data_IF_206727852116
#
_entry.id   IF_206727852116
#
_cell.length_a   1.000
_cell.length_b   1.000
_cell.length_c   1.000
_cell.angle_alpha   90.00
_cell.angle_beta   90.00
_cell.angle_gamma   90.00
#
_symmetry.space_group_name_H-M   'P 1'
#
loop_
_entity.id
_entity.type
_entity.pdbx_description
1 polymer ?
#
# COMPACT_ATOMS: atom_id res chain seq x y z
N UNK A 1 -46.57 33.12 -8.21
CA UNK A 1 -45.14 32.53 -8.82
C UNK A 1 -44.42 33.26 -10.09
N UNK A 2 -43.44 34.00 -9.95
CA UNK A 2 -42.97 34.96 -10.65
C UNK A 2 -42.25 34.67 -11.57
N UNK A 3 -42.61 34.90 -12.65
CA UNK A 3 -41.62 33.95 -14.24
C UNK A 3 -40.09 34.31 -14.39
N UNK A 4 -39.52 34.83 -13.41
CA UNK A 4 -38.00 34.95 -13.27
C UNK A 4 -37.92 33.30 -12.16
N UNK A 5 -38.97 32.63 -11.34
CA UNK A 5 -38.82 31.81 -10.73
C UNK A 5 -38.96 30.23 -11.60
N UNK A 6 -39.70 30.81 -12.60
CA UNK A 6 -40.04 29.62 -13.64
C UNK A 6 -38.95 29.40 -14.66
N UNK A 7 -37.91 30.50 -14.77
CA UNK A 7 -36.92 30.84 -16.05
C UNK A 7 -35.83 29.38 -14.98
N UNK A 8 -35.88 29.79 -13.75
CA UNK A 8 -34.70 29.68 -13.32
C UNK A 8 -35.07 27.67 -12.81
N UNK A 9 -36.27 27.61 -12.20
CA UNK A 9 -36.79 25.81 -12.41
C UNK A 9 -36.59 25.07 -13.84
N UNK A 10 -36.54 25.76 -14.69
CA UNK A 10 -36.40 25.39 -16.25
C UNK A 10 -35.58 25.08 -16.54
N UNK A 11 -34.34 25.82 -16.12
CA UNK A 11 -32.90 25.90 -16.31
C UNK A 11 -32.17 24.85 -15.30
N UNK A 12 -32.44 24.24 -14.37
CA UNK A 12 -32.17 23.46 -13.47
C UNK A 12 -32.73 22.24 -13.88
N UNK A 13 -33.62 22.29 -14.38
CA UNK A 13 -34.13 20.89 -14.81
C UNK A 13 -33.61 20.43 -16.45
N UNK A 14 -32.85 21.23 -17.10
CA UNK A 14 -32.42 21.27 -18.43
C UNK A 14 -30.84 20.77 -17.87
N UNK A 15 -30.32 21.51 -16.95
CA UNK A 15 -29.08 20.59 -16.55
C UNK A 15 -28.86 19.69 -15.67
N UNK A 16 -30.11 18.90 -15.06
CA UNK A 16 -30.05 17.92 -14.64
C UNK A 16 -30.14 16.71 -15.73
N UNK A 17 -31.27 17.04 -17.07
CA UNK A 17 -31.37 16.05 -18.45
C UNK A 17 -30.00 15.91 -18.79
N UNK A 18 -29.24 17.01 -19.02
CA UNK A 18 -28.45 16.77 -19.68
C UNK A 18 -26.86 16.16 -19.48
N UNK A 19 -27.02 16.36 -18.09
CA UNK A 19 -25.83 15.74 -17.19
C UNK A 19 -26.20 14.03 -17.16
N UNK A 20 -27.35 13.83 -16.89
CA UNK A 20 -28.15 12.54 -17.07
C UNK A 20 -27.84 11.53 -17.91
N UNK A 21 -27.82 12.28 -19.38
CA UNK A 21 -27.61 11.54 -20.77
C UNK A 21 -26.05 11.46 -21.69
N UNK A 22 -25.47 12.71 -20.60
CA UNK A 22 -24.13 12.43 -20.82
C UNK A 22 -23.45 11.26 -20.14
N UNK A 23 -23.70 10.78 -18.69
CA UNK A 23 -23.61 9.97 -18.02
C UNK A 23 -23.42 8.80 -18.84
N UNK A 24 -25.08 8.05 -19.11
CA UNK A 24 -25.58 6.82 -19.50
C UNK A 24 -24.69 7.11 -21.23
N UNK A 25 -24.50 7.67 -22.04
CA UNK A 25 -23.57 7.96 -23.22
C UNK A 25 -22.53 6.90 -23.10
N UNK A 26 -21.32 7.38 -21.89
CA UNK A 26 -20.03 7.01 -21.69
C UNK A 26 -19.74 5.41 -21.05
N UNK A 27 -21.19 4.52 -20.98
CA UNK A 27 -21.03 3.69 -19.75
C UNK A 27 -21.14 2.59 -21.29
N UNK A 28 -21.34 2.42 -22.56
CA UNK A 28 -21.91 1.32 -23.26
C UNK A 28 -19.99 1.65 -24.18
N UNK A 29 -19.41 0.62 -23.89
CA UNK A 29 -18.47 0.05 -24.86
C UNK A 29 -17.21 -0.09 -23.74
N UNK A 30 -17.16 -0.74 -22.17
CA UNK A 30 -16.06 -1.32 -21.92
C UNK A 30 -16.02 -2.75 -21.64
N UNK A 31 -15.27 -3.83 -22.75
CA UNK A 31 -15.12 -4.94 -22.23
C UNK A 31 -14.56 -5.15 -20.87
N UNK A 32 -15.30 -6.27 -20.26
CA UNK A 32 -15.14 -6.88 -18.84
C UNK A 32 -13.39 -6.77 -18.44
N UNK A 33 -13.03 -5.92 -17.65
CA UNK A 33 -11.88 -5.66 -17.54
C UNK A 33 -10.79 -7.05 -16.99
N UNK A 34 -10.06 -7.37 -18.55
CA UNK A 34 -9.41 -8.34 -18.07
C UNK A 34 -8.76 -8.60 -17.05
N UNK A 35 -8.85 -9.81 -16.02
CA UNK A 35 -8.22 -9.96 -14.99
C UNK A 35 -7.25 -10.57 -15.69
N UNK A 36 -5.78 -10.27 -14.06
CA UNK A 36 -4.09 -10.45 -14.79
C UNK A 36 -3.94 -12.07 -14.82
N UNK A 37 -3.49 -12.52 -15.75
CA UNK A 37 -3.29 -14.17 -15.99
C UNK A 37 -3.16 -14.91 -14.75
N UNK A 38 -3.59 -15.92 -13.87
CA UNK A 38 -3.13 -17.00 -12.97
C UNK A 38 -1.75 -16.81 -13.15
N UNK A 39 -1.30 -17.11 -11.77
CA UNK A 39 0.70 -16.51 -11.60
C UNK A 39 1.20 -14.97 -11.87
N UNK A 40 0.80 -14.47 -12.47
CA UNK A 40 1.29 -13.48 -12.70
C UNK A 40 1.08 -12.35 -12.01
N UNK A 41 2.28 -10.92 -11.72
CA UNK A 41 2.25 -10.15 -10.79
C UNK A 41 2.37 -8.64 -11.91
N UNK A 42 1.76 -7.68 -11.81
CA UNK A 42 2.18 -6.47 -12.56
C UNK A 42 3.18 -5.63 -11.47
N UNK A 43 4.35 -5.37 -12.36
CA UNK A 43 5.23 -4.75 -12.12
C UNK A 43 5.37 -3.38 -12.83
N UNK A 44 6.27 -2.62 -12.39
CA UNK A 44 6.30 -1.15 -13.14
C UNK A 44 6.69 -1.41 -15.08
N UNK A 45 7.61 -2.91 -15.25
CA UNK A 45 8.02 -3.33 -16.72
C UNK A 45 7.15 -4.01 -17.35
N UNK A 46 5.56 -4.40 -16.66
CA UNK A 46 4.93 -5.51 -16.96
C UNK A 46 5.23 -6.82 -16.21
N UNK A 47 4.36 -7.24 -16.72
CA UNK A 47 3.92 -8.44 -15.75
C UNK A 47 4.97 -9.70 -15.33
N UNK A 48 5.16 -10.10 -14.41
CA UNK A 48 6.16 -11.36 -14.10
C UNK A 48 5.63 -12.70 -13.22
N UNK A 49 6.25 -13.79 -13.73
CA UNK A 49 5.62 -14.28 -12.97
C UNK A 49 5.90 -14.49 -11.07
N UNK A 50 5.14 -14.81 -10.12
CA UNK A 50 5.08 -14.74 -8.83
C UNK A 50 6.27 -15.73 -8.73
N UNK A 51 6.60 -16.46 -9.10
CA UNK A 51 7.91 -17.56 -9.07
C UNK A 51 9.10 -16.54 -8.96
N UNK A 52 8.96 -15.51 -9.83
CA UNK A 52 10.31 -15.00 -10.16
C UNK A 52 10.52 -13.69 -9.00
N UNK A 53 9.60 -13.74 -8.29
CA UNK A 53 9.95 -12.31 -7.12
C UNK A 53 11.06 -12.37 -6.73
N UNK A 54 11.53 -13.39 -6.31
CA UNK A 54 12.83 -13.25 -5.27
C UNK A 54 12.59 -13.02 -3.89
N UNK A 55 13.84 -12.86 -3.24
CA UNK A 55 13.68 -11.68 -1.97
C UNK A 55 12.82 -10.50 -1.67
N UNK A 56 11.56 -10.11 -1.48
CA UNK A 56 10.61 -8.92 -1.79
C UNK A 56 10.64 -8.52 -0.56
N UNK A 57 10.71 -7.39 -0.36
CA UNK A 57 9.99 -6.49 0.44
C UNK A 57 8.66 -6.06 0.19
N UNK A 58 7.61 -5.98 1.36
CA UNK A 58 6.32 -5.77 0.62
C UNK A 58 5.32 -4.62 1.14
N UNK A 59 6.65 -3.76 1.42
CA UNK A 59 6.32 -2.50 1.75
C UNK A 59 7.78 -1.23 2.26
N UNK A 60 7.74 -0.59 0.95
CA UNK A 60 8.59 0.41 1.19
C UNK A 60 8.19 1.68 0.06
N UNK A 61 8.78 2.84 0.36
CA UNK A 61 8.98 3.60 0.06
C UNK A 61 9.59 4.48 -1.01
N UNK A 62 9.59 4.77 -2.35
CA UNK A 62 10.86 5.47 -3.14
C UNK A 62 10.68 6.96 -2.71
N UNK A 63 9.38 7.34 -3.16
CA UNK A 63 9.09 9.19 -2.47
C UNK A 63 7.33 9.13 -2.14
N UNK A 64 7.87 9.75 -1.07
CA UNK A 64 6.25 10.13 -0.14
C UNK A 64 5.82 11.88 -0.17
N UNK A 65 5.05 12.06 0.16
CA UNK A 65 4.46 13.57 1.06
C UNK A 65 3.06 13.36 1.85
N UNK A 66 2.87 13.79 2.66
CA UNK A 66 1.62 14.04 2.80
C UNK A 66 0.57 15.56 2.13
N UNK A 67 -0.75 14.62 1.66
CA UNK A 67 -1.98 15.59 1.26
C UNK A 67 -1.31 17.12 1.38
N UNK A 68 -1.56 17.94 0.38
CA UNK A 68 -1.12 19.18 0.42
C UNK A 68 0.04 19.62 0.29
N UNK A 69 1.01 18.84 0.35
CA UNK A 69 2.81 19.60 -0.35
C UNK A 69 3.04 20.40 -1.36
N UNK A 70 1.68 19.70 -2.07
CA UNK A 70 1.99 20.83 -3.44
C UNK A 70 1.35 22.34 -3.11
N UNK A 71 0.50 22.63 -1.99
CA UNK A 71 0.24 23.59 -1.53
C UNK A 71 1.65 24.84 -1.39
N UNK A 72 2.62 24.27 -1.08
CA UNK A 72 3.77 24.85 -0.67
C UNK A 72 4.39 25.35 -2.38
N UNK A 73 3.93 26.08 -2.92
CA UNK A 73 4.53 26.52 -4.14
C UNK A 73 6.17 27.48 -3.91
N UNK A 74 6.74 27.47 -2.80
CA UNK A 74 8.07 28.08 -2.68
C UNK A 74 8.80 27.19 -2.72
N UNK A 75 8.41 25.67 -2.59
CA UNK A 75 9.49 24.54 -3.64
C UNK A 75 9.35 24.25 -4.87
N UNK A 76 8.60 24.69 -5.61
CA UNK A 76 7.74 23.83 -6.43
C UNK A 76 8.61 24.46 -7.79
N UNK A 77 9.06 23.78 -8.81
CA UNK A 77 9.29 22.39 -9.09
C UNK A 77 10.04 21.27 -8.33
N UNK A 78 9.32 20.27 -7.90
CA UNK A 78 10.18 19.11 -7.47
C UNK A 78 11.31 18.90 -7.89
N UNK A 79 12.35 18.50 -7.32
CA UNK A 79 13.32 17.79 -7.91
C UNK A 79 13.26 16.28 -8.22
N UNK A 80 13.04 16.21 -9.42
CA UNK A 80 12.56 14.43 -9.64
C UNK A 80 14.03 13.87 -10.37
N UNK A 81 15.14 14.69 -10.33
CA UNK A 81 16.34 13.92 -10.35
C UNK A 81 17.17 13.98 -9.14
N UNK A 82 16.89 14.64 -8.12
CA UNK A 82 17.16 14.22 -6.64
C UNK A 82 16.81 13.26 -6.24
N UNK A 83 15.52 12.90 -6.53
CA UNK A 83 14.56 11.58 -6.41
C UNK A 83 15.32 10.70 -6.58
N UNK A 84 15.72 10.70 -8.22
CA UNK A 84 16.08 9.32 -8.81
C UNK A 84 17.20 9.11 -8.53
N UNK A 85 18.32 10.36 -8.12
CA UNK A 85 19.80 9.79 -7.61
C UNK A 85 19.72 9.35 -6.44
N UNK A 86 18.55 9.68 -5.25
CA UNK A 86 18.83 8.86 -3.92
C UNK A 86 18.03 7.10 -3.90
N UNK A 87 17.13 7.25 -4.71
CA UNK A 87 16.81 6.17 -5.07
C UNK A 87 17.65 5.08 -5.46
N UNK A 88 18.21 5.45 -6.49
CA UNK A 88 19.17 4.95 -7.51
C UNK A 88 20.30 3.84 -6.17
N UNK A 89 20.82 5.60 -5.15
CA UNK A 89 22.12 4.42 -3.87
C UNK A 89 21.33 3.76 -3.38
N UNK A 90 19.28 3.45 -3.04
CA UNK A 90 18.94 2.96 -1.85
C UNK A 90 19.16 1.35 -2.55
N UNK A 91 18.78 1.79 -4.15
CA UNK A 91 18.49 -0.30 -4.87
C UNK A 91 19.63 -0.59 -5.13
N UNK A 92 20.88 0.15 -4.80
CA UNK A 92 22.16 -0.29 -5.37
C UNK A 92 22.43 -1.62 -3.63
N UNK A 93 21.93 -0.53 -2.80
CA UNK A 93 21.64 -0.96 -1.26
C UNK A 93 20.95 -2.59 -1.13
N UNK A 94 20.29 -2.02 -1.57
CA UNK A 94 18.85 -3.54 -1.90
C UNK A 94 19.74 -4.94 -2.36
N UNK A 95 20.51 -4.21 -3.51
CA UNK A 95 20.89 -5.31 -4.59
C UNK A 95 21.88 -5.85 -3.81
N UNK A 96 22.81 -5.03 -2.99
CA UNK A 96 24.00 -5.79 -2.40
C UNK A 96 23.81 -6.95 -1.52
N UNK A 97 22.58 -6.61 -1.25
CA UNK A 97 21.95 -7.72 0.18
C UNK A 97 20.94 -9.05 -0.51
N UNK A 98 20.45 -8.88 -1.63
CA UNK A 98 20.31 -10.02 -2.29
C UNK A 98 18.60 -9.65 -2.59
N UNK A 99 17.92 -8.51 -2.10
CA UNK A 99 16.24 -7.86 -2.83
C UNK A 99 16.57 -7.91 -4.06
N UNK A 100 15.22 -8.59 -4.30
CA UNK A 100 15.02 -8.51 -5.77
C UNK A 100 14.03 -7.94 -6.60
N UNK A 101 13.10 -8.17 -5.38
CA UNK A 101 11.10 -7.45 -5.71
C UNK A 101 10.91 -6.51 -4.58
N UNK A 102 10.65 -4.97 -4.95
CA UNK A 102 10.16 -4.20 -4.03
C UNK A 102 8.67 -3.53 -4.00
N UNK A 103 7.75 -3.59 -3.11
CA UNK A 103 6.56 -2.99 -3.30
C UNK A 103 6.89 -1.33 -2.90
N UNK A 104 6.35 -0.39 -4.13
CA UNK A 104 5.84 0.82 -3.09
C UNK A 104 4.59 1.17 -2.95
N UNK A 105 3.99 0.68 -1.63
CA UNK A 105 2.96 1.15 -0.88
C UNK A 105 2.73 2.23 -1.21
N UNK A 106 3.20 3.50 -1.43
CA UNK A 106 2.32 4.66 -1.84
C UNK A 106 1.37 4.94 -2.55
N UNK A 107 -0.09 5.35 -1.36
CA UNK A 107 -1.49 5.19 -2.22
C UNK A 107 -1.51 6.51 -3.32
N UNK A 108 -2.77 6.29 -3.74
CA UNK A 108 -3.33 7.68 -4.59
C UNK A 108 -3.24 9.34 -3.53
N UNK A 109 -3.81 8.90 -3.01
CA UNK A 109 -4.16 10.18 -2.06
C UNK A 109 -2.77 10.83 -1.17
N UNK A 110 -2.24 10.10 -0.99
CA UNK A 110 -0.61 11.01 -0.86
C UNK A 110 0.36 11.72 -1.79
N UNK A 111 1.49 12.36 -1.97
CA UNK A 111 2.40 12.88 -2.70
C UNK A 111 3.54 11.68 -2.87
N UNK A 112 4.22 11.61 -4.05
CA UNK A 112 5.10 10.56 -4.30
C UNK A 112 4.86 9.90 -5.00
N UNK A 113 4.11 8.85 -5.29
CA UNK A 113 3.32 7.92 -6.20
C UNK A 113 3.86 8.55 -7.59
N UNK A 114 4.98 8.40 -8.12
CA UNK A 114 5.47 7.75 -9.88
C UNK A 114 5.89 7.11 -10.38
N UNK A 115 4.94 6.30 -10.88
CA UNK A 115 5.16 5.01 -11.72
C UNK A 115 5.82 5.16 -12.85
N UNK A 116 6.34 6.44 -13.04
CA UNK A 116 7.03 6.50 -14.18
C UNK A 116 8.72 6.69 -13.74
N UNK A 117 8.75 7.34 -12.37
CA UNK A 117 10.62 6.94 -11.97
C UNK A 117 10.35 5.88 -11.80
N UNK A 118 9.53 4.90 -10.77
CA UNK A 118 9.81 3.31 -10.91
C UNK A 118 9.80 2.94 -12.02
N UNK A 119 10.08 2.81 -13.16
CA UNK A 119 10.09 2.56 -14.44
C UNK A 119 11.56 2.71 -14.29
N UNK A 120 11.84 4.02 -14.71
CA UNK A 120 13.72 4.40 -14.75
C UNK A 120 14.08 3.51 -13.46
N UNK A 121 13.90 3.65 -12.32
CA UNK A 121 14.57 2.56 -11.35
C UNK A 121 14.83 1.21 -11.62
N UNK A 122 13.99 0.50 -12.33
CA UNK A 122 13.89 -0.96 -12.36
C UNK A 122 14.52 -1.27 -13.44
N UNK A 123 13.98 -0.11 -14.72
CA UNK A 123 15.07 -0.60 -15.87
C UNK A 123 16.60 0.09 -15.57
N UNK A 124 16.89 0.49 -15.18
CA UNK A 124 18.76 1.07 -14.63
C UNK A 124 19.27 0.19 -13.11
N UNK A 125 18.01 -0.35 -12.73
CA UNK A 125 18.68 -1.49 -11.53
C UNK A 125 18.30 -3.09 -11.88
N UNK A 126 17.44 -3.39 -12.60
CA UNK A 126 17.56 -4.68 -12.79
C UNK A 126 15.83 -5.18 -11.08
N UNK A 127 15.93 -3.90 -10.46
CA UNK A 127 14.54 -4.71 -9.23
C UNK A 127 13.41 -4.81 -9.89
N UNK A 128 12.97 -5.29 -9.36
CA UNK A 128 11.28 -5.89 -9.99
C UNK A 128 10.62 -4.37 -8.89
N UNK A 129 10.04 -3.28 -9.19
CA UNK A 129 9.15 -2.35 -8.66
C UNK A 129 7.75 -2.84 -8.69
N UNK A 130 7.14 -2.64 -8.06
CA UNK A 130 5.07 -3.11 -7.74
C UNK A 130 4.71 -2.07 -7.58
N UNK A 131 4.01 -1.23 -8.09
CA UNK A 131 3.01 -0.25 -7.37
C UNK A 131 1.85 -0.17 -6.70
N UNK A 132 1.61 0.57 -5.98
CA UNK A 132 -0.07 0.52 -5.18
C UNK A 132 -1.29 0.97 -6.14
N UNK A 133 -2.11 0.59 -6.09
CA UNK A 133 -3.39 1.62 -5.85
C UNK A 133 -4.28 1.63 -4.52
N UNK A 134 -4.17 2.59 -4.18
CA UNK A 134 -4.93 2.28 -3.19
C UNK A 134 -5.36 4.24 -2.74
N UNK A 135 -5.97 4.07 -0.97
CA UNK A 135 -6.12 5.12 -0.56
C UNK A 135 -5.56 4.67 1.26
N UNK A 136 -5.37 5.86 1.55
CA UNK A 136 -4.52 6.00 2.81
C UNK A 136 -5.27 6.31 4.01
N UNK A 137 -5.63 6.63 5.46
CA UNK A 137 -6.11 6.86 6.52
C UNK A 137 -7.04 8.19 6.45
N UNK A 138 -8.16 8.34 6.96
CA UNK A 138 -8.99 9.45 6.34
C UNK A 138 -7.98 10.70 7.51
N UNK A 139 -7.56 10.65 8.62
CA UNK A 139 -6.51 11.32 8.99
C UNK A 139 -5.62 12.09 8.27
N UNK A 140 -4.77 11.17 7.63
CA UNK A 140 -4.06 11.48 6.88
C UNK A 140 -3.25 11.59 5.29
N UNK A 141 -4.75 11.26 4.97
CA UNK A 141 -5.24 10.97 3.56
C UNK A 141 -5.64 12.08 2.89
N UNK A 142 -6.35 12.31 1.54
CA UNK A 142 -7.10 13.31 1.12
C UNK A 142 -8.84 12.52 1.15
N UNK A 143 -9.92 12.68 2.00
CA UNK A 143 -10.97 11.94 1.93
C UNK A 143 -12.05 13.00 1.52
N UNK A 144 -11.77 14.50 1.41
CA UNK A 144 -12.67 15.45 1.03
C UNK A 144 -12.98 15.16 -0.34
N UNK A 145 -12.28 14.97 -1.38
CA UNK A 145 -12.79 14.74 -2.32
C UNK A 145 -13.99 13.88 -2.91
N UNK A 146 -13.73 12.86 -1.84
CA UNK A 146 -15.03 11.53 -1.97
C UNK A 146 -16.13 11.79 -0.87
N UNK A 147 -15.41 12.49 0.12
CA UNK A 147 -16.81 12.49 1.38
C UNK A 147 -17.73 13.53 0.57
N UNK A 148 -17.26 14.74 -0.29
CA UNK A 148 -18.13 15.89 -0.86
C UNK A 148 -19.20 15.11 -1.51
N UNK A 149 -18.97 13.61 -2.08
CA UNK A 149 -20.62 13.23 -3.18
C UNK A 149 -21.79 12.30 -2.19
N UNK A 150 -20.79 12.11 -0.73
CA UNK A 150 -21.95 11.03 -0.05
C UNK A 150 -23.43 11.70 -0.06
N UNK A 151 -23.27 13.11 0.71
CA UNK A 151 -24.58 13.86 0.61
C UNK A 151 -25.42 14.48 -0.48
N UNK A 152 -25.04 13.93 -1.70
CA UNK A 152 -25.84 13.55 -2.97
C UNK A 152 -25.73 12.50 -3.63
N UNK A 153 -25.78 11.38 -2.62
CA UNK A 153 -26.28 9.97 -2.90
C UNK A 153 -25.29 8.94 -3.23
N UNK A 154 -24.44 9.52 -3.60
CA UNK A 154 -23.17 8.69 -4.08
C UNK A 154 -22.87 7.54 -3.16
N UNK A 155 -22.37 6.04 -3.61
CA UNK A 155 -21.71 5.35 -3.12
C UNK A 155 -20.42 5.08 -3.13
N UNK A 156 -19.41 6.06 -2.55
CA UNK A 156 -18.48 6.29 -2.84
C UNK A 156 -17.34 4.97 -2.85
N UNK A 157 -17.75 3.98 -2.27
CA UNK A 157 -17.22 2.51 -1.91
C UNK A 157 -17.11 1.71 -3.81
N UNK A 158 -18.03 2.22 -4.51
CA UNK A 158 -18.43 1.75 -5.86
C UNK A 158 -17.20 2.79 -6.71
N UNK A 159 -17.55 3.89 -6.64
CA UNK A 159 -16.75 4.77 -7.27
C UNK A 159 -15.06 4.84 -7.07
N UNK A 160 -14.70 4.50 -5.57
CA UNK A 160 -13.38 4.13 -5.48
C UNK A 160 -12.89 2.93 -6.12
N UNK A 161 -13.61 1.95 -5.86
CA UNK A 161 -13.18 0.52 -6.92
C UNK A 161 -13.19 0.31 -7.97
N UNK A 162 -13.48 1.48 -8.64
CA UNK A 162 -13.54 1.34 -10.15
C UNK A 162 -12.25 2.05 -10.30
N UNK A 163 -11.88 3.32 -9.47
CA UNK A 163 -10.44 3.53 -9.85
C UNK A 163 -9.37 2.78 -9.38
N UNK A 164 -9.74 1.87 -8.05
CA UNK A 164 -8.50 0.65 -8.00
C UNK A 164 -8.41 -0.19 -9.27
N UNK A 165 -9.97 -0.70 -9.87
CA UNK A 165 -9.94 -1.47 -11.06
C UNK A 165 -9.34 -1.17 -12.42
N UNK A 166 -9.50 0.03 -12.41
CA UNK A 166 -8.76 0.58 -13.85
C UNK A 166 -7.31 0.90 -13.71
N UNK A 167 -6.48 1.35 -12.55
CA UNK A 167 -5.61 0.99 -12.05
C UNK A 167 -5.15 -0.22 -12.19
N UNK A 168 -5.40 -0.97 -12.12
CA UNK A 168 -4.65 -2.39 -11.71
C UNK A 168 -5.14 -3.32 -13.22
N UNK A 169 -6.19 -2.78 -14.41
CA UNK A 169 -6.30 -3.53 -15.26
C UNK A 169 -5.92 -2.69 -16.42
N UNK A 170 -6.82 -1.50 -16.49
CA UNK A 170 -5.91 -0.70 -17.39
C UNK A 170 -4.24 0.25 -17.20
N UNK A 171 -4.42 0.85 -16.57
CA UNK A 171 -2.86 1.31 -15.64
C UNK A 171 -3.33 3.06 -15.18
N UNK A 172 -2.19 3.00 -14.18
CA UNK A 172 -2.38 4.52 -13.54
C UNK A 172 -1.84 5.63 -14.76
N UNK A 173 -2.92 6.44 -14.38
CA UNK A 173 -3.08 7.57 -15.59
C UNK A 173 -2.70 7.27 -16.70
N UNK A 174 -1.62 7.77 -17.44
CA UNK A 174 -1.82 8.18 -18.88
C UNK A 174 -0.34 6.82 -19.43
N UNK A 175 0.22 6.69 -17.93
CA UNK A 175 1.48 5.75 -18.09
C UNK A 175 1.33 4.63 -18.67
N UNK A 176 0.34 4.11 -18.36
CA UNK A 176 -0.03 2.08 -18.88
C UNK A 176 1.08 1.38 -17.98
N UNK A 177 1.10 1.13 -16.96
CA UNK A 177 1.91 1.22 -15.92
C UNK A 177 0.90 0.68 -14.64
N UNK A 178 0.35 -0.77 -14.76
CA UNK A 178 -0.25 -1.53 -13.81
C UNK A 178 0.16 -1.63 -12.02
N UNK A 179 -1.45 -1.37 -11.57
CA UNK A 179 -0.67 -1.33 -10.20
C UNK A 179 -0.65 -2.77 -9.93
N UNK A 180 -0.03 -3.58 -9.04
CA UNK A 180 -0.04 -5.17 -8.53
C UNK A 180 -0.43 -5.38 -7.19
N UNK A 181 -0.81 -4.06 -6.15
CA UNK A 181 -0.92 -4.45 -4.86
C UNK A 181 -2.19 -3.43 -4.51
N UNK A 182 -3.50 -3.52 -3.58
CA UNK A 182 -4.31 -2.82 -3.32
C UNK A 182 -3.64 -2.24 -1.71
N UNK A 183 -3.50 -0.65 -1.85
CA UNK A 183 -2.91 -0.09 -0.26
C UNK A 183 -3.92 0.74 0.24
N UNK A 184 -4.22 0.05 1.35
CA UNK A 184 -4.88 1.02 2.02
C UNK A 184 -5.15 1.15 3.41
N UNK A 185 -5.36 2.11 4.22
CA UNK A 185 -5.08 2.26 5.71
C UNK A 185 -6.32 2.27 6.55
N UNK A 186 -6.00 2.31 7.92
CA UNK A 186 -7.35 2.74 9.08
C UNK A 186 -6.66 3.90 9.72
N UNK A 187 -7.46 4.39 10.71
CA UNK A 187 -6.85 5.06 11.90
C UNK A 187 -7.29 3.83 13.20
N UNK A 188 -6.87 3.69 14.44
CA UNK A 188 -6.86 3.01 14.96
C UNK A 188 -8.33 2.38 15.68
N UNK A 189 -9.15 3.09 14.75
CA UNK A 189 -10.50 2.75 14.81
C UNK A 189 -11.35 3.28 13.83
N UNK A 190 -11.92 2.20 12.70
CA UNK A 190 -12.20 2.07 11.58
C UNK A 190 -13.40 3.37 10.97
N UNK A 191 -12.81 4.37 10.65
CA UNK A 191 -14.06 5.49 10.62
C UNK A 191 -15.21 4.98 9.08
N UNK A 192 -16.85 5.37 9.11
CA UNK A 192 -17.41 5.41 7.73
C UNK A 192 -16.90 5.51 6.67
N UNK A 193 -15.64 6.19 6.76
CA UNK A 193 -15.06 6.81 5.22
C UNK A 193 -14.39 5.77 4.97
N UNK A 194 -13.46 5.00 6.28
CA UNK A 194 -12.72 4.15 5.84
C UNK A 194 -12.96 2.67 5.47
N UNK A 195 -14.00 2.64 6.45
CA UNK A 195 -15.31 1.28 5.99
C UNK A 195 -15.34 1.22 4.58
N UNK A 196 -15.58 2.39 4.12
CA UNK A 196 -16.23 2.36 2.79
C UNK A 196 -15.00 2.18 1.51
N UNK A 197 -13.84 2.91 2.42
CA UNK A 197 -12.35 2.34 1.50
C UNK A 197 -11.67 0.83 1.58
N UNK A 198 -12.20 0.29 2.73
CA UNK A 198 -12.00 -1.31 2.69
C UNK A 198 -12.66 -1.81 1.88
N UNK A 199 -14.02 -1.49 1.88
CA UNK A 199 -15.03 -2.56 0.94
C UNK A 199 -14.86 -2.48 -0.39
N UNK A 200 -14.60 -1.51 -0.72
CA UNK A 200 -14.05 -0.62 -2.39
C UNK A 200 -12.50 -1.53 -2.43
N UNK A 201 -11.63 -1.53 -1.35
CA UNK A 201 -10.55 -2.72 -1.55
C UNK A 201 -11.13 -4.14 -1.79
N UNK A 202 -11.95 -4.79 -1.24
CA UNK A 202 -12.32 -6.15 -0.96
C UNK A 202 -13.19 -6.45 -2.27
N UNK A 203 -13.61 -5.47 -3.22
CA UNK A 203 -14.52 -5.27 -4.44
C UNK A 203 -13.38 -5.82 -5.41
N UNK A 204 -12.35 -4.66 -5.37
CA UNK A 204 -11.52 -4.43 -6.50
C UNK A 204 -10.13 -5.88 -6.01
N UNK A 205 -10.15 -6.52 -4.85
CA UNK A 205 -9.29 -8.00 -4.78
C UNK A 205 -10.54 -9.07 -5.40
N UNK A 206 -11.21 -9.28 -5.20
CA UNK A 206 -12.56 -10.06 -6.07
C UNK A 206 -12.54 -9.82 -7.18
N UNK A 207 -12.67 -8.82 -7.84
CA UNK A 207 -12.58 -8.47 -9.43
C UNK A 207 -11.44 -8.90 -10.12
N UNK A 208 -10.11 -8.54 -9.76
CA UNK A 208 -9.00 -8.12 -10.41
C UNK A 208 -7.85 -9.45 -10.04
N UNK A 209 -7.67 -9.93 -8.67
CA UNK A 209 -7.45 -11.13 -8.06
C UNK A 209 -5.75 -10.59 -7.26
N UNK A 210 -5.67 -9.35 -7.39
CA UNK A 210 -4.44 -8.52 -6.90
C UNK A 210 -4.62 -8.49 -5.24
N UNK A 211 -3.36 -9.00 -4.35
CA UNK A 211 -3.77 -9.05 -3.00
C UNK A 211 -4.04 -6.97 -2.57
N UNK A 212 -4.54 -7.37 -1.24
CA UNK A 212 -4.38 -6.40 -0.11
C UNK A 212 -3.26 -5.68 0.54
N UNK A 213 -2.99 -4.81 0.75
CA UNK A 213 -1.46 -4.70 1.89
C UNK A 213 -2.19 -3.20 2.35
N UNK A 214 -2.37 -3.66 4.07
CA UNK A 214 -2.68 -2.45 4.64
C UNK A 214 -1.89 -1.24 5.68
N UNK A 215 -2.44 -0.66 5.95
CA UNK A 215 -1.87 0.29 7.24
C UNK A 215 -2.43 0.62 8.56
N UNK A 216 -2.39 -0.09 9.99
CA UNK A 216 -2.86 0.19 11.00
C UNK A 216 -1.93 1.16 11.81
N UNK A 217 -2.87 1.99 12.11
CA UNK A 217 -2.44 3.42 12.76
C UNK A 217 -2.14 2.89 14.35
N UNK A 218 -1.16 2.90 14.95
CA UNK A 218 -0.75 2.89 16.43
C UNK A 218 -1.00 1.01 16.50
N UNK A 219 -0.90 0.95 18.07
CA UNK A 219 -1.03 -1.04 18.23
C UNK A 219 -2.38 -1.80 18.03
N UNK A 220 -3.50 -0.99 17.18
CA UNK A 220 -4.51 -1.58 17.33
C UNK A 220 -5.49 -1.56 15.61
N UNK A 221 -6.38 -2.07 15.60
CA UNK A 221 -6.98 -2.08 14.19
C UNK A 221 -6.78 -3.47 13.10
N UNK A 222 -5.79 -4.00 13.44
CA UNK A 222 -4.94 -5.21 12.52
C UNK A 222 -6.66 -6.43 12.48
N UNK A 223 -7.72 -6.76 13.52
CA UNK A 223 -8.34 -7.57 13.66
C UNK A 223 -9.76 -7.13 12.99
N UNK A 224 -9.92 -5.92 13.55
CA UNK A 224 -11.50 -5.26 12.57
C UNK A 224 -10.82 -4.82 10.82
N UNK A 225 -9.89 -4.69 10.78
CA UNK A 225 -9.48 -4.53 9.35
C UNK A 225 -9.92 -5.90 8.52
N UNK A 226 -9.17 -7.21 9.42
CA UNK A 226 -9.15 -8.26 8.82
C UNK A 226 -10.65 -8.67 8.48
N UNK A 227 -11.23 -8.83 9.80
CA UNK A 227 -13.13 -9.00 9.68
C UNK A 227 -13.50 -8.07 9.03
N UNK A 228 -13.60 -7.05 8.52
CA UNK A 228 -13.89 -6.24 7.72
C UNK A 228 -13.76 -6.50 6.20
N UNK A 229 -12.56 -6.73 5.71
CA UNK A 229 -11.81 -7.59 4.52
C UNK A 229 -12.64 -8.71 4.17
N UNK A 230 -12.90 -9.62 5.00
CA UNK A 230 -13.20 -10.51 4.73
C UNK A 230 -14.65 -11.31 4.95
N UNK A 231 -15.15 -9.57 5.56
CA UNK A 231 -16.64 -9.90 5.20
C UNK A 231 -17.21 -9.37 4.17
N UNK A 232 -16.59 -8.57 3.59
CA UNK A 232 -17.26 -7.51 2.32
C UNK A 232 -16.67 -8.93 1.54
N UNK A 233 -15.94 -10.16 1.65
CA UNK A 233 -15.42 -10.97 0.24
C UNK A 233 -14.10 -10.93 -0.18
N UNK A 234 -13.29 -10.08 0.59
CA UNK A 234 -12.03 -10.06 -0.15
C UNK A 234 -11.51 -11.93 0.67
N UNK A 235 -10.71 -12.27 -0.32
CA UNK A 235 -9.68 -13.64 -0.06
C UNK A 235 -8.82 -13.42 1.31
N UNK A 236 -8.72 -14.34 2.36
CA UNK A 236 -7.73 -13.72 3.72
C UNK A 236 -6.52 -14.01 2.94
N UNK A 237 -6.40 -15.29 1.82
CA UNK A 237 -4.79 -15.56 1.40
C UNK A 237 -4.28 -14.48 0.69
N UNK A 238 -5.07 -13.61 0.40
CA UNK A 238 -4.63 -12.14 -0.45
C UNK A 238 -4.64 -10.98 0.26
N UNK A 239 -4.71 -10.97 1.79
CA UNK A 239 -4.51 -9.83 2.63
C UNK A 239 -3.66 -10.06 3.45
N UNK A 240 -2.86 -9.01 3.40
CA UNK A 240 -1.49 -8.68 4.23
C UNK A 240 -1.82 -7.30 5.21
N UNK A 241 -1.98 -7.90 6.43
CA UNK A 241 -2.25 -6.65 7.89
C UNK A 241 -0.88 -6.12 7.99
N UNK A 242 -0.55 -4.58 7.63
CA UNK A 242 0.79 -4.01 8.01
C UNK A 242 0.66 -3.19 9.24
N UNK A 243 1.92 -2.82 9.61
CA UNK A 243 1.87 -2.42 11.03
C UNK A 243 2.05 -2.83 12.00
N UNK A 244 1.79 -4.63 12.09
CA UNK A 244 1.37 -5.09 13.48
C UNK A 244 3.27 -4.55 14.21
N UNK A 245 4.05 -4.50 13.39
CA UNK A 245 5.45 -3.91 14.80
C UNK A 245 5.20 -2.91 15.31
N UNK A 246 3.79 -2.07 15.27
CA UNK A 246 3.72 -1.10 16.30
C UNK A 246 3.01 -1.33 17.16
N UNK A 247 2.67 -3.13 17.78
CA UNK A 247 1.91 -3.68 19.10
C UNK A 247 3.65 -4.48 19.37
N UNK A 248 3.67 -4.47 20.85
CA UNK A 248 4.76 -5.72 21.33
C UNK A 248 3.72 -6.58 22.04
N UNK A 249 2.33 -6.69 22.30
CA UNK A 249 1.41 -7.38 22.44
C UNK A 249 1.50 -8.52 21.27
N UNK A 250 2.26 -9.93 21.78
CA UNK A 250 2.44 -10.89 21.19
C UNK A 250 0.48 -11.95 20.44
N UNK A 251 -0.33 -11.50 21.99
CA UNK A 251 -1.60 -11.95 21.86
C UNK A 251 -2.20 -10.90 20.43
N UNK A 252 -2.12 -10.12 20.34
CA UNK A 252 -2.47 -9.12 18.88
C UNK A 252 -2.21 -10.01 18.00
N UNK A 253 -0.93 -9.72 17.43
CA UNK A 253 -0.55 -10.52 16.79
C UNK A 253 -1.16 -12.13 16.06
N UNK A 254 -1.30 -12.70 17.14
CA UNK A 254 -2.26 -14.73 17.19
C UNK A 254 -3.12 -13.92 16.88
N UNK A 255 -4.04 -12.97 17.29
CA UNK A 255 -5.51 -12.22 17.06
C UNK A 255 -5.65 -12.36 15.67
N UNK A 256 -4.68 -11.10 15.06
CA UNK A 256 -4.72 -11.17 13.44
C UNK A 256 -4.29 -12.36 12.73
N UNK A 257 -3.72 -13.15 13.11
CA UNK A 257 -2.61 -14.38 12.55
C UNK A 257 -4.00 -15.68 12.09
N UNK A 258 -4.75 -15.83 13.39
CA UNK A 258 -6.27 -16.33 13.27
C UNK A 258 -7.39 -16.36 12.27
N UNK A 259 -7.26 -14.91 11.77
CA UNK A 259 -8.03 -14.62 10.77
C UNK A 259 -7.49 -15.34 9.35
N UNK A 260 -6.46 -15.81 9.10
CA UNK A 260 -5.96 -17.23 8.07
C UNK A 260 -5.36 -15.73 7.18
N UNK A 261 -5.53 -14.53 7.55
CA UNK A 261 -4.43 -13.52 6.76
C UNK A 261 -2.50 -13.20 7.19
N UNK A 262 -2.03 -12.80 6.21
CA UNK A 262 -0.75 -12.64 6.74
C UNK A 262 -0.23 -11.43 7.63
N UNK A 263 0.51 -11.23 8.02
CA UNK A 263 0.72 -10.11 9.24
C UNK A 263 2.32 -9.31 8.42
N UNK A 264 2.53 -8.58 8.49
CA UNK A 264 3.78 -7.66 8.33
C UNK A 264 4.28 -6.76 9.38
N UNK A 265 5.32 -7.11 9.74
CA UNK A 265 6.36 -6.72 10.64
C UNK A 265 7.36 -5.76 9.87
N UNK A 266 6.66 -4.41 9.13
CA UNK A 266 6.85 -3.50 8.20
C UNK A 266 7.45 -2.33 8.79
N UNK A 267 7.48 -2.17 9.73
CA UNK A 267 8.64 -0.64 10.50
C UNK A 267 9.82 -1.12 11.28
N UNK A 268 11.01 -1.88 10.51
CA UNK A 268 11.86 -2.80 11.18
C UNK A 268 13.07 -1.28 11.03
N UNK A 269 13.50 -1.23 11.84
CA UNK A 269 14.88 -0.12 12.15
C UNK A 269 14.20 1.21 12.45
N UNK A 270 12.81 0.94 12.43
CA UNK A 270 12.33 2.59 12.69
C UNK A 270 12.11 2.88 14.33
N UNK A 271 13.05 2.47 15.32
CA UNK A 271 13.41 2.43 16.84
C UNK A 271 12.46 3.11 17.65
N UNK A 272 11.78 4.63 16.82
CA UNK A 272 11.02 5.54 17.72
C UNK A 272 9.81 4.79 17.86
N UNK A 273 9.53 4.36 16.97
CA UNK A 273 8.02 3.13 17.38
C UNK A 273 7.87 2.22 17.78
N UNK A 274 8.76 1.16 17.36
CA UNK A 274 9.04 -0.04 18.38
C UNK A 274 10.38 -0.52 17.94
N UNK A 275 11.39 -0.78 19.15
CA UNK A 275 12.37 -1.28 19.37
C UNK A 275 12.73 -2.34 18.49
N UNK A 276 13.77 -2.67 17.89
CA UNK A 276 13.99 -3.92 17.06
C UNK A 276 14.09 -5.27 17.09
N UNK A 277 14.75 -5.25 18.66
CA UNK A 277 14.82 -6.22 19.52
C UNK A 277 13.60 -6.93 20.03
N UNK A 278 12.64 -6.07 20.21
CA UNK A 278 11.17 -6.17 20.80
C UNK A 278 10.26 -6.92 19.28
N UNK A 279 10.41 -6.50 18.11
CA UNK A 279 10.13 -7.16 17.13
C UNK A 279 10.81 -8.50 16.29
N UNK A 280 12.00 -8.64 17.37
CA UNK A 280 12.88 -9.98 16.91
C UNK A 280 12.26 -10.97 17.77
N UNK A 281 12.06 -10.66 18.98
CA UNK A 281 11.53 -11.24 20.09
C UNK A 281 10.38 -12.16 19.45
N UNK A 282 9.10 -11.01 19.43
CA UNK A 282 7.74 -11.23 18.66
C UNK A 282 7.95 -11.71 17.32
N UNK A 283 8.80 -11.97 16.64
CA UNK A 283 8.80 -12.92 15.25
C UNK A 283 9.66 -14.00 15.36
N UNK A 284 10.64 -14.52 16.22
CA UNK A 284 11.39 -15.51 17.11
C UNK A 284 10.06 -16.30 17.63
N UNK A 285 9.19 -15.89 18.35
CA UNK A 285 8.42 -16.57 19.45
C UNK A 285 7.04 -17.28 18.33
N UNK A 286 6.62 -16.21 17.55
CA UNK A 286 5.43 -16.84 16.43
C UNK A 286 5.71 -17.82 15.18
N UNK A 287 7.44 -17.76 15.23
CA UNK A 287 8.25 -18.50 14.17
C UNK A 287 8.54 -19.84 15.22
N UNK A 288 8.39 -20.35 16.19
CA UNK A 288 8.18 -21.09 17.60
C UNK A 288 6.98 -22.19 17.28
N UNK A 289 5.96 -21.22 17.52
CA UNK A 289 4.48 -21.49 17.23
C UNK A 289 4.07 -22.09 15.85
N UNK A 290 4.96 -22.34 14.63
CA UNK A 290 4.58 -22.55 13.46
C UNK A 290 4.61 -21.39 12.09
N UNK A 291 4.06 -20.16 12.89
CA UNK A 291 3.27 -19.11 11.98
C UNK A 291 4.50 -18.28 11.20
N UNK A 292 5.41 -18.90 10.73
CA UNK A 292 6.45 -18.43 10.11
C UNK A 292 6.11 -18.37 8.37
N UNK A 293 5.01 -18.99 8.14
CA UNK A 293 4.37 -19.06 6.95
C UNK A 293 2.84 -18.06 6.68
N UNK A 294 2.93 -16.80 7.40
CA UNK A 294 2.10 -16.07 7.15
C UNK A 294 2.46 -14.64 7.93
N UNK A 295 4.15 -14.89 7.74
CA UNK A 295 4.72 -13.66 8.41
C UNK A 295 5.43 -12.89 7.04
N UNK A 296 5.80 -11.53 7.03
CA UNK A 296 6.24 -10.95 6.21
C UNK A 296 7.25 -9.46 7.11
N UNK A 297 8.46 -9.23 6.51
CA UNK A 297 9.62 -8.35 6.88
C UNK A 297 9.54 -7.55 5.78
N UNK A 298 9.00 -6.07 6.68
CA UNK A 298 9.61 -4.95 5.41
C UNK A 298 10.41 -3.51 6.66
N UNK A 299 10.06 -2.34 6.31
CA UNK A 299 10.91 -1.48 6.74
C UNK A 299 10.34 -0.28 6.83
N UNK A 300 9.50 0.10 5.87
CA UNK A 300 8.37 1.47 5.54
C UNK A 300 9.23 2.07 5.18
N UNK A 301 10.69 2.14 4.63
CA UNK A 301 11.45 3.25 5.02
C UNK A 301 10.84 4.33 3.76
N UNK A 302 10.61 5.52 3.51
CA UNK A 302 10.84 6.41 3.00
C UNK A 302 12.02 7.05 2.19
N UNK A 303 12.37 6.71 1.48
CA UNK A 303 13.73 7.37 1.33
C UNK A 303 14.00 8.85 0.36
N UNK A 304 12.82 9.38 -0.19
CA UNK A 304 12.99 10.87 -0.37
C UNK A 304 11.31 11.30 -0.03
N UNK A 305 11.10 12.56 0.63
CA UNK A 305 10.82 13.47 0.86
C UNK A 305 10.27 14.36 -0.10
N UNK A 306 9.01 14.83 -0.91
CA UNK A 306 8.42 15.73 -1.26
C UNK A 306 8.51 16.93 -0.66
N UNK A 307 8.29 18.31 -0.57
CA UNK A 307 7.68 19.39 -0.28
C UNK A 307 9.05 19.56 1.16
N UNK A 308 8.92 20.11 2.33
CA UNK A 308 9.92 20.61 3.27
C UNK A 308 10.14 19.39 4.20
N UNK A 309 11.71 19.59 4.30
CA UNK A 309 12.19 18.17 5.60
C UNK A 309 11.46 18.24 6.73
N UNK A 310 10.91 17.25 6.69
CA UNK A 310 11.12 16.80 8.30
C UNK A 310 11.81 17.26 9.05
N UNK A 311 11.84 18.34 10.07
CA UNK A 311 12.81 18.56 11.47
C UNK A 311 12.84 17.76 12.00
N UNK A 312 13.89 16.58 11.58
CA UNK A 312 14.05 15.61 13.54
C UNK A 312 14.88 16.08 14.24
N UNK A 313 14.58 16.13 15.24
CA UNK A 313 15.39 17.00 16.42
C UNK A 313 16.13 15.87 17.15
N UNK A 314 17.33 16.34 16.88
CA UNK A 314 19.20 16.00 17.29
C UNK A 314 18.41 14.46 18.04
N UNK A 315 17.92 14.76 19.43
CA UNK A 315 17.39 13.20 20.44
C UNK A 315 17.06 12.42 19.58
N UNK A 316 16.56 12.51 18.44
CA UNK A 316 15.83 11.18 17.82
C UNK A 316 16.72 10.68 16.72
N UNK A 317 17.70 11.18 15.93
CA UNK A 317 18.39 11.32 15.24
C UNK A 317 19.25 9.64 14.88
N UNK A 318 19.19 9.16 16.51
CA UNK A 318 19.91 7.96 16.42
C UNK A 318 18.78 6.58 16.14
N UNK A 319 17.45 7.23 16.36
CA UNK A 319 16.05 6.02 16.33
C UNK A 319 16.21 6.06 15.01
N UNK A 320 16.31 6.88 14.22
CA UNK A 320 16.59 6.57 12.67
C UNK A 320 17.89 5.59 11.79
N UNK A 321 18.42 5.99 12.13
CA UNK A 321 19.96 5.00 11.91
C UNK A 321 19.99 3.88 11.43
N UNK A 322 18.99 2.91 11.79
CA UNK A 322 18.55 1.48 11.62
C UNK A 322 17.26 1.67 10.23
N UNK A 323 17.07 2.72 10.06
CA UNK A 323 15.92 2.26 9.06
C UNK A 323 16.23 3.25 7.60
N UNK A 324 16.47 2.25 7.21
CA UNK A 324 17.39 1.53 5.76
C UNK A 324 16.90 0.62 5.55
N UNK A 325 16.72 0.41 3.96
CA UNK A 325 16.77 -0.75 3.51
C UNK A 325 17.56 -2.18 3.35
N UNK A 326 18.78 -1.68 3.52
CA UNK A 326 19.64 -3.00 4.05
C UNK A 326 19.37 -3.64 5.94
N UNK A 327 18.79 -3.16 6.09
CA UNK A 327 19.01 -3.28 7.85
C UNK A 327 18.54 -4.67 8.09
N UNK A 328 17.03 -5.46 7.36
CA UNK A 328 16.87 -6.29 7.75
C UNK A 328 18.00 -7.56 7.37
N UNK A 329 18.64 -7.62 6.37
CA UNK A 329 19.74 -8.34 5.94
C UNK A 329 20.67 -8.76 6.56
N UNK A 330 21.12 -7.19 6.97
CA UNK A 330 22.73 -7.01 7.77
C UNK A 330 22.25 -7.31 9.52
N UNK A 331 21.61 -6.43 9.71
CA UNK A 331 21.48 -6.71 11.31
C UNK A 331 20.26 -7.62 11.69
N UNK A 332 19.01 -7.74 11.30
CA UNK A 332 18.06 -8.61 11.47
C UNK A 332 17.99 -9.82 11.37
N UNK A 333 18.04 -10.56 10.43
CA UNK A 333 18.51 -11.94 10.06
C UNK A 333 19.53 -12.27 11.52
N UNK A 334 20.66 -11.80 11.43
CA UNK A 334 21.76 -12.56 12.75
C UNK A 334 20.71 -12.28 13.72
N UNK A 335 20.27 -11.37 14.18
CA UNK A 335 19.64 -11.21 15.36
C UNK A 335 18.69 -12.31 15.46
N UNK A 336 17.56 -12.52 14.11
CA UNK A 336 16.91 -13.81 14.63
C UNK A 336 17.54 -15.22 14.55
N UNK A 337 18.53 -15.45 14.21
CA UNK A 337 19.11 -16.49 13.68
C UNK A 337 19.79 -17.26 15.58
N UNK A 338 19.93 -15.76 16.10
CA UNK A 338 20.24 -16.47 17.44
C UNK A 338 18.98 -15.73 18.47
N UNK A 339 17.69 -15.99 18.34
CA UNK A 339 16.83 -16.16 18.75
C UNK A 339 16.26 -17.32 18.12
N UNK A 340 16.50 -18.50 17.64
CA UNK A 340 16.17 -19.87 16.82
C UNK A 340 16.07 -19.86 15.56
N UNK A 341 15.62 -18.58 15.09
CA UNK A 341 14.74 -18.68 13.41
C UNK A 341 15.81 -19.30 12.59
N UNK A 342 15.32 -20.57 11.96
CA UNK A 342 15.74 -21.29 10.77
C UNK A 342 16.05 -20.21 9.51
N UNK A 343 17.31 -20.67 8.97
CA UNK A 343 17.77 -19.87 7.16
C UNK A 343 15.97 -20.26 6.73
N UNK A 344 15.37 -21.53 6.85
CA UNK A 344 14.04 -21.81 5.90
C UNK A 344 13.13 -20.89 5.95
N UNK A 345 12.79 -20.81 7.70
CA UNK A 345 11.85 -19.82 7.79
C UNK A 345 12.07 -18.55 7.10
N UNK A 346 13.10 -17.99 7.83
CA UNK A 346 13.63 -16.24 7.21
C UNK A 346 13.35 -16.58 5.64
N UNK A 347 13.78 -17.67 4.60
CA UNK A 347 13.13 -17.50 2.95
C UNK A 347 12.35 -17.39 3.20
N UNK A 348 11.32 -18.12 3.84
CA UNK A 348 9.73 -18.14 4.25
C UNK A 348 9.45 -16.69 3.98
N UNK A 349 9.56 -16.11 5.03
CA UNK A 349 9.35 -14.87 5.63
C UNK A 349 9.44 -13.48 4.29
N UNK A 350 10.48 -14.17 3.64
CA UNK A 350 10.88 -12.94 2.90
C UNK A 350 10.61 -13.25 1.10
N UNK A 351 10.63 -14.65 1.09
CA UNK A 351 10.44 -14.98 -0.68
C UNK A 351 9.12 -15.84 -0.73
N UNK A 352 8.75 -17.08 0.16
CA UNK A 352 7.82 -17.85 0.15
C UNK A 352 6.29 -17.15 0.29
N UNK A 353 6.18 -16.12 1.60
CA UNK A 353 4.72 -15.42 1.54
C UNK A 353 4.91 -14.43 0.84
N UNK A 354 5.87 -13.77 0.06
CA UNK A 354 5.12 -12.84 -0.42
C UNK A 354 4.62 -13.16 -2.20
N UNK A 355 5.32 -14.44 -2.53
CA UNK A 355 5.13 -15.08 -3.57
C UNK A 355 3.65 -15.55 -3.59
N UNK A 356 3.38 -16.37 -1.95
CA UNK A 356 1.97 -17.37 -2.08
C UNK A 356 0.74 -15.98 -1.97
N UNK A 357 1.17 -14.60 -1.17
CA UNK A 357 0.57 -14.10 -0.98
C UNK A 357 -0.48 -13.27 -2.36
N UNK A 358 0.53 -13.21 -3.92
CA UNK A 358 0.28 -13.12 -4.72
C UNK A 358 -0.56 -13.82 -5.88
N UNK A 359 -0.24 -15.49 -5.09
CA UNK A 359 -0.66 -16.85 -5.78
C UNK A 359 -2.23 -16.86 -4.83
N UNK A 360 -2.70 -16.24 -3.66
CA UNK A 360 -3.67 -16.85 -2.97
C UNK A 360 -3.76 -18.17 -2.51
N UNK A 361 -2.43 -18.49 -1.76
CA UNK A 361 -2.10 -19.80 -1.43
C UNK A 361 -1.69 -19.79 0.30
#
# INVERSE_FOLDING_TARGET
MTRKLRFFLTMILFMALAMGQGIASQMAGTSSPKALSPGMVNTVLGPVKAENLGVTLMHEHFVFAYPGWFSDATLYPEDWQKALKVNLGVLKLAKAVGIKTIVDATPNDVGGRNPTLYKTLAKRTGVNIICSTGLYTEHEGSPAYWRTRVPWGADISELISEVFIKEITQGIGKTGIKAGVIKVGTGPEISPYEASVLKAAAKAQKATGVPIITHTEGPKGGVEQADLLIREGADPKKIMIGHVSNSKDIDYHRAILAKGVYIAFDRIGLEVITPTEAIVKNVAALCREGHANRIMLSHDTVNYWLGRPIAVPEKYLKAFENWRIDHIHKNVIPMLKKEGVTDEQIRTMLVDNPRNLFLGK
#
